data_IF_990904047080
#
_entry.id   IF_990904047080
#
_cell.length_a   1.000
_cell.length_b   1.000
_cell.length_c   1.000
_cell.angle_alpha   90.00
_cell.angle_beta   90.00
_cell.angle_gamma   90.00
#
_symmetry.space_group_name_H-M   'P 1'
#
loop_
_entity.id
_entity.type
_entity.pdbx_description
1 polymer ?
#
# COMPACT_ATOMS: atom_id res chain seq x y z
N UNK A 1 -4.33 -17.99 -10.03
CA UNK A 1 -5.60 -18.03 -8.53
C UNK A 1 -5.09 -17.15 -7.64
N UNK A 2 -5.90 -16.65 -6.98
CA UNK A 2 -5.52 -15.90 -5.71
C UNK A 2 -6.48 -15.98 -4.47
N UNK A 3 -5.85 -16.50 -3.50
CA UNK A 3 -5.95 -17.34 -2.14
C UNK A 3 -5.77 -15.54 -1.25
N UNK A 4 -7.40 -16.00 -0.15
CA UNK A 4 -6.89 -14.71 0.33
C UNK A 4 -7.42 -15.22 2.66
N UNK A 5 -6.36 -14.89 3.04
CA UNK A 5 -6.53 -15.88 4.21
C UNK A 5 -6.47 -14.12 5.68
N UNK A 6 -6.90 -14.51 6.62
CA UNK A 6 -7.21 -13.08 7.80
C UNK A 6 -6.71 -14.79 9.04
N UNK A 7 -6.39 -13.50 9.95
CA UNK A 7 -5.54 -13.79 11.22
C UNK A 7 -6.27 -12.39 12.07
N UNK A 8 -6.95 -12.40 13.76
CA UNK A 8 -6.28 -12.00 14.56
C UNK A 8 -5.19 -10.35 14.54
N UNK A 9 -5.39 -9.14 14.36
CA UNK A 9 -4.39 -8.28 14.38
C UNK A 9 -3.27 -8.08 15.33
N UNK A 10 -2.58 -8.08 16.27
CA UNK A 10 -1.50 -7.73 17.18
C UNK A 10 -1.70 -6.10 17.61
N UNK A 11 -1.95 -5.63 16.73
CA UNK A 11 -1.72 -3.96 16.66
C UNK A 11 -3.29 -3.46 16.79
N UNK A 12 -4.00 -3.60 16.62
CA UNK A 12 -6.08 -3.23 16.91
C UNK A 12 -6.87 -4.09 17.37
N UNK A 13 -7.79 -3.69 17.42
CA UNK A 13 -9.09 -4.51 17.85
C UNK A 13 -9.78 -5.01 15.64
N UNK A 14 -9.01 -5.56 15.13
CA UNK A 14 -9.18 -6.05 13.91
C UNK A 14 -8.57 -7.70 13.53
N UNK A 15 -8.08 -7.39 11.86
CA UNK A 15 -7.91 -8.35 11.28
C UNK A 15 -6.52 -7.76 10.28
N UNK A 16 -5.77 -8.82 10.22
CA UNK A 16 -4.19 -8.62 9.66
C UNK A 16 -4.91 -9.50 8.26
N UNK A 17 -4.92 -9.12 7.04
CA UNK A 17 -5.44 -9.97 5.83
C UNK A 17 -3.82 -10.37 5.35
N UNK A 18 -3.82 -11.45 4.35
CA UNK A 18 -3.01 -11.76 3.87
C UNK A 18 -3.77 -12.30 2.24
N UNK A 19 -3.27 -11.61 0.85
CA UNK A 19 -3.25 -12.19 -0.44
C UNK A 19 -2.53 -12.56 -0.93
N UNK A 20 -2.55 -13.78 -1.50
CA UNK A 20 -1.52 -14.55 -2.37
C UNK A 20 -1.88 -14.76 -3.39
N UNK A 21 -0.84 -14.75 -4.80
CA UNK A 21 -1.45 -15.62 -6.27
C UNK A 21 -0.22 -15.23 -7.22
N UNK A 22 0.23 -16.19 -7.87
CA UNK A 22 1.27 -16.54 -8.91
C UNK A 22 0.53 -15.31 -10.23
N UNK A 23 1.47 -14.45 -10.64
CA UNK A 23 1.17 -14.06 -11.94
C UNK A 23 1.79 -14.43 -12.86
N UNK A 24 1.44 -14.38 -14.15
CA UNK A 24 2.44 -14.94 -15.25
C UNK A 24 2.80 -13.87 -16.13
N UNK A 25 3.55 -13.25 -15.79
CA UNK A 25 4.16 -11.67 -15.20
C UNK A 25 5.67 -11.69 -14.95
N UNK A 26 6.47 -10.66 -15.60
CA UNK A 26 7.76 -10.83 -14.89
C UNK A 26 7.68 -9.99 -13.48
N UNK A 27 8.84 -10.48 -12.25
CA UNK A 27 8.31 -9.55 -11.59
C UNK A 27 8.58 -7.96 -11.31
N UNK A 28 9.93 -7.33 -12.21
CA UNK A 28 9.50 -6.08 -12.52
C UNK A 28 8.30 -5.35 -12.83
N UNK A 29 7.83 -6.03 -13.49
CA UNK A 29 6.65 -5.11 -14.66
C UNK A 29 5.16 -5.91 -13.72
N UNK A 30 5.16 -6.62 -12.78
CA UNK A 30 4.54 -7.04 -11.31
C UNK A 30 4.74 -5.23 -10.10
N UNK A 31 6.37 -5.27 -9.94
CA UNK A 31 6.48 -4.11 -9.20
C UNK A 31 6.49 -2.72 -9.84
N UNK A 32 6.54 -2.62 -10.77
CA UNK A 32 5.99 -1.38 -11.55
C UNK A 32 4.39 -1.09 -11.27
N UNK A 33 3.72 -2.01 -11.28
CA UNK A 33 1.90 -1.98 -10.71
C UNK A 33 1.90 -1.46 -9.20
N UNK A 34 2.67 -2.33 -8.41
CA UNK A 34 2.28 -1.93 -6.72
C UNK A 34 3.47 -0.78 -6.44
N UNK A 35 4.66 -0.59 -6.69
CA UNK A 35 5.61 0.06 -6.36
C UNK A 35 4.68 1.73 -5.68
N UNK A 36 5.20 2.39 -4.33
CA UNK A 36 4.75 3.36 -3.82
C UNK A 36 5.48 4.64 -4.76
N UNK A 37 5.38 5.33 -5.45
CA UNK A 37 5.24 6.24 -5.95
C UNK A 37 4.54 7.49 -6.46
N UNK A 38 4.90 8.67 -6.45
CA UNK A 38 3.84 10.01 -7.26
C UNK A 38 3.85 9.49 -8.50
N UNK A 39 2.48 9.84 -9.43
CA UNK A 39 1.88 9.63 -10.67
C UNK A 39 2.27 8.18 -11.13
N UNK A 40 2.69 6.93 -10.37
CA UNK A 40 3.07 5.92 -10.47
C UNK A 40 1.51 4.95 -11.02
N UNK A 41 1.88 3.63 -11.88
CA UNK A 41 0.70 2.88 -12.08
C UNK A 41 -0.05 2.61 -11.16
N UNK A 42 -0.12 2.52 -9.93
CA UNK A 42 -0.99 2.32 -9.01
C UNK A 42 -2.44 2.92 -8.87
N UNK A 43 -2.56 3.99 -9.31
CA UNK A 43 -3.47 5.17 -9.45
C UNK A 43 -4.44 4.61 -10.78
N UNK A 44 -3.73 4.25 -11.53
CA UNK A 44 -4.79 3.56 -12.82
C UNK A 44 -5.24 2.74 -13.07
N UNK A 45 -4.99 1.34 -12.07
CA UNK A 45 -5.72 0.17 -12.17
C UNK A 45 -6.17 -0.48 -10.86
N UNK A 46 -5.54 0.42 -9.42
CA UNK A 46 -6.47 0.28 -8.68
C UNK A 46 -7.56 1.14 -8.07
N UNK A 47 -9.12 0.21 -8.15
CA UNK A 47 -9.85 0.95 -8.05
C UNK A 47 -9.64 1.76 -6.84
N UNK A 48 -9.51 1.18 -6.13
CA UNK A 48 -9.43 1.36 -4.41
C UNK A 48 -8.35 2.57 -3.78
N UNK A 49 -7.92 2.90 -4.77
CA UNK A 49 -6.58 4.56 -4.77
C UNK A 49 -7.18 4.92 -5.73
N UNK A 50 -7.72 6.50 -5.01
CA UNK A 50 -8.22 7.60 -5.69
C UNK A 50 -6.83 8.17 -6.16
N UNK A 51 -5.69 8.51 -5.23
CA UNK A 51 -4.40 9.80 -4.96
C UNK A 51 -3.36 8.64 -4.35
N UNK A 52 -2.49 9.02 -5.04
CA UNK A 52 -0.82 9.01 -4.74
C UNK A 52 -0.73 9.80 -4.30
N UNK A 53 0.32 10.63 -3.27
CA UNK A 53 1.39 11.79 -3.08
C UNK A 53 2.56 11.28 -2.25
N UNK A 54 3.83 11.64 -2.99
CA UNK A 54 5.14 11.55 -1.77
C UNK A 54 4.74 13.08 -0.75
N UNK A 55 4.76 13.00 0.32
CA UNK A 55 4.46 14.06 1.09
C UNK A 55 6.11 15.03 1.50
N UNK A 56 7.16 13.52 1.55
CA UNK A 56 7.99 13.82 2.19
C UNK A 56 9.10 12.39 1.55
N UNK A 57 10.36 12.30 0.29
CA UNK A 57 11.44 11.92 0.85
C UNK A 57 12.54 11.77 1.38
N UNK A 58 12.48 10.64 2.47
CA UNK A 58 13.14 10.32 3.79
C UNK A 58 14.45 10.15 3.32
N UNK A 59 14.77 9.21 2.13
CA UNK A 59 15.85 9.06 1.39
C UNK A 59 15.40 8.39 0.37
N UNK A 60 15.93 7.94 -1.02
CA UNK A 60 15.95 6.77 -1.88
C UNK A 60 14.81 5.66 -2.04
N UNK A 61 14.94 5.13 -0.61
CA UNK A 61 13.81 4.42 -0.43
C UNK A 61 13.36 4.08 0.96
N UNK A 62 12.85 5.40 1.20
CA UNK A 62 12.33 5.79 2.34
C UNK A 62 11.50 7.26 2.38
N UNK A 63 9.66 7.19 2.30
CA UNK A 63 9.05 8.38 2.08
C UNK A 63 8.02 8.16 3.10
N UNK A 64 7.22 9.09 3.00
CA UNK A 64 6.21 9.67 3.85
C UNK A 64 5.32 9.69 2.62
N UNK A 65 4.16 9.10 2.47
CA UNK A 65 2.99 9.03 1.42
C UNK A 65 1.69 9.31 1.93
N UNK A 66 0.51 10.16 1.02
CA UNK A 66 -1.06 9.95 1.42
C UNK A 66 -1.05 9.07 0.39
N UNK A 67 -2.24 8.00 0.69
CA UNK A 67 -2.89 7.43 -0.09
C UNK A 67 -4.68 7.97 0.55
N UNK A 68 -5.58 8.40 -0.82
CA UNK A 68 -6.88 8.43 -0.71
C UNK A 68 -7.61 7.42 -1.67
N UNK A 69 -8.71 7.13 -0.82
CA UNK A 69 -9.38 6.20 -1.44
C UNK A 69 -10.70 6.43 -1.18
N UNK A 70 -11.34 5.97 -2.55
CA UNK A 70 -13.03 6.40 -2.96
C UNK A 70 -13.75 5.83 -1.76
N UNK A 71 -14.95 5.96 -1.51
CA UNK A 71 -16.19 5.22 -0.84
C UNK A 71 -16.20 3.75 -1.48
N UNK A 72 -16.27 2.99 -0.39
CA UNK A 72 -16.39 1.58 -0.38
C UNK A 72 -17.62 1.02 -0.24
N UNK A 73 -17.88 -0.27 -0.35
CA UNK A 73 -19.23 -0.86 0.20
C UNK A 73 -20.77 -0.06 -0.14
N UNK A 74 -20.93 -0.31 -1.59
CA UNK A 74 -22.09 0.61 -1.79
C UNK A 74 -22.27 2.15 -0.97
N UNK A 75 -21.32 2.85 -0.70
CA UNK A 75 -21.22 4.12 0.28
C UNK A 75 -21.42 3.89 1.89
N UNK A 76 -21.37 2.67 2.17
CA UNK A 76 -21.08 2.07 3.73
C UNK A 76 -20.05 2.68 3.88
N UNK A 77 -18.82 2.71 3.86
CA UNK A 77 -17.76 3.19 4.12
C UNK A 77 -17.24 4.54 3.32
N UNK A 78 -17.31 5.46 3.94
CA UNK A 78 -16.89 6.68 3.20
C UNK A 78 -15.65 6.37 3.08
N UNK A 79 -15.09 7.88 1.48
CA UNK A 79 -13.69 7.95 1.68
C UNK A 79 -12.79 7.93 2.68
N UNK A 80 -11.86 7.24 2.31
CA UNK A 80 -10.70 7.76 3.60
C UNK A 80 -9.10 8.42 2.97
N UNK A 81 -8.23 8.67 3.89
CA UNK A 81 -7.05 8.97 3.26
C UNK A 81 -6.14 8.38 4.66
N UNK A 82 -4.91 7.92 4.02
CA UNK A 82 -4.12 7.25 5.16
C UNK A 82 -2.38 8.15 5.02
N UNK A 83 -1.56 8.31 5.47
CA UNK A 83 -0.49 8.99 6.20
C UNK A 83 0.38 8.03 6.11
N UNK A 84 1.41 6.92 5.64
CA UNK A 84 2.03 6.02 5.75
C UNK A 84 3.21 6.38 5.58
N UNK A 85 4.54 5.78 6.24
CA UNK A 85 6.10 6.16 6.31
C UNK A 85 6.38 4.73 5.45
N UNK A 86 6.10 4.42 4.34
CA UNK A 86 6.88 3.47 3.50
C UNK A 86 8.58 3.23 3.00
N UNK A 87 8.66 1.80 3.25
CA UNK A 87 9.96 1.53 2.85
C UNK A 87 10.06 0.69 1.42
N UNK A 88 11.20 0.97 0.33
CA UNK A 88 10.90 -0.19 -0.79
C UNK A 88 12.48 -0.90 -0.03
N UNK A 89 12.46 -2.10 -0.16
CA UNK A 89 13.69 -3.12 -0.62
C UNK A 89 13.53 -4.41 -1.57
N UNK A 90 14.72 -4.23 -2.22
CA UNK A 90 15.22 -5.17 -3.34
C UNK A 90 16.01 -6.53 -2.31
N UNK A 91 15.93 -7.85 -2.20
CA UNK A 91 16.46 -8.96 -1.50
C UNK A 91 17.56 -9.71 -2.70
N UNK A 92 18.80 -10.26 -2.12
CA UNK A 92 19.42 -10.87 -3.22
C UNK A 92 18.77 -12.00 -4.05
N UNK A 93 17.47 -12.66 -3.37
CA UNK A 93 16.65 -13.86 -4.28
C UNK A 93 15.96 -12.68 -5.30
N UNK A 94 15.92 -11.54 -5.47
CA UNK A 94 15.33 -10.77 -6.70
C UNK A 94 14.55 -10.30 -6.15
N UNK A 95 13.40 -10.82 -4.89
CA UNK A 95 12.59 -10.32 -3.83
C UNK A 95 12.37 -8.56 -3.88
N UNK A 96 11.50 -8.10 -4.11
CA UNK A 96 10.99 -6.86 -3.88
C UNK A 96 10.26 -6.43 -3.27
N UNK A 97 9.80 -5.89 -2.32
CA UNK A 97 9.19 -5.59 -0.69
C UNK A 97 8.85 -4.01 -1.20
N UNK A 98 7.99 -4.07 -1.03
CA UNK A 98 7.20 -2.30 -0.60
C UNK A 98 6.45 -2.79 1.05
N UNK A 99 6.88 -2.02 2.66
CA UNK A 99 6.55 -2.12 3.69
C UNK A 99 6.03 -0.56 4.18
N UNK A 100 5.10 -0.57 4.76
CA UNK A 100 4.69 0.07 5.30
C UNK A 100 3.78 0.11 6.74
N UNK A 101 3.75 1.65 7.28
CA UNK A 101 2.59 1.68 8.67
C UNK A 101 2.41 3.19 8.66
N UNK A 102 1.73 3.42 9.38
CA UNK A 102 0.86 5.17 9.89
C UNK A 102 1.56 5.82 10.15
N UNK A 103 1.74 7.18 10.07
CA UNK A 103 2.48 7.85 10.43
C UNK A 103 1.89 9.13 10.65
N UNK A 104 1.98 9.85 11.32
CA UNK A 104 1.84 11.54 11.86
C UNK A 104 2.51 12.58 11.63
N UNK A 105 2.10 13.25 10.43
CA UNK A 105 3.12 14.28 9.96
C UNK A 105 2.62 15.58 9.29
N UNK A 106 3.27 16.81 10.04
CA UNK A 106 2.89 17.76 9.92
C UNK A 106 2.49 18.42 9.15
N UNK A 107 3.07 18.51 7.85
CA UNK A 107 2.54 18.84 6.46
C UNK A 107 1.61 18.18 5.72
N UNK A 108 0.93 17.01 6.23
CA UNK A 108 -0.54 16.13 6.26
C UNK A 108 -1.21 15.97 7.54
N UNK A 109 -2.24 17.27 7.63
CA UNK A 109 -3.20 16.82 8.92
C UNK A 109 -4.80 16.23 8.66
N UNK A 110 -5.44 15.98 8.93
CA UNK A 110 -6.60 15.33 8.49
C UNK A 110 -7.35 16.35 7.86
N UNK A 111 -7.62 15.94 6.39
CA UNK A 111 -8.26 16.74 5.48
C UNK A 111 -9.64 16.42 5.52
N UNK A 112 -10.70 17.55 4.95
CA UNK A 112 -12.43 17.62 5.05
C UNK A 112 -12.24 16.88 4.04
N UNK A 113 -13.93 15.92 4.41
CA UNK A 113 -14.41 15.06 4.02
C UNK A 113 -13.64 13.60 3.44
N UNK A 114 -12.96 13.25 4.43
CA UNK A 114 -12.14 12.04 4.62
C UNK A 114 -11.58 11.64 5.98
N UNK A 115 -12.20 10.46 6.26
CA UNK A 115 -11.93 9.49 7.56
C UNK A 115 -10.66 9.41 7.48
N UNK A 116 -9.18 9.91 8.36
CA UNK A 116 -8.25 9.14 8.80
C UNK A 116 -8.31 7.67 8.92
N UNK A 117 -7.46 7.10 8.00
CA UNK A 117 -7.40 5.66 8.32
C UNK A 117 -5.70 5.68 8.64
N UNK A 118 -5.65 4.64 9.04
CA UNK A 118 -4.33 3.82 9.96
C UNK A 118 -3.95 2.58 9.62
N UNK A 119 -3.14 2.50 8.58
CA UNK A 119 -2.26 1.14 8.49
C UNK A 119 -1.28 1.05 9.33
N UNK A 120 -1.80 -0.42 9.70
CA UNK A 120 -0.92 -0.91 10.66
C UNK A 120 0.37 -1.75 9.72
N UNK A 121 1.51 -2.29 10.22
CA UNK A 121 2.70 -2.93 9.55
C UNK A 121 1.83 -3.51 8.11
N UNK A 122 2.19 -2.92 7.09
CA UNK A 122 1.65 -3.74 6.11
C UNK A 122 2.80 -3.44 4.44
N UNK A 123 1.59 -4.19 3.10
CA UNK A 123 2.88 -3.94 2.41
C UNK A 123 2.70 -5.22 1.24
N UNK A 124 3.54 -5.21 0.07
CA UNK A 124 3.63 -6.29 -0.60
C UNK A 124 5.11 -6.47 -1.24
N UNK A 125 5.33 -8.48 -1.30
CA UNK A 125 6.08 -8.82 -1.64
C UNK A 125 5.76 -9.09 -3.00
N UNK A 126 7.17 -9.03 -3.79
CA UNK A 126 6.68 -9.45 -5.29
C UNK A 126 8.05 -10.20 -5.21
N UNK A 127 7.57 -11.68 -4.83
CA UNK A 127 8.63 -12.96 -5.08
C UNK A 127 8.85 -13.53 -6.53
N UNK A 128 9.80 -13.36 -6.95
CA UNK A 128 10.34 -14.61 -8.52
C UNK A 128 9.95 -15.91 -8.02
N UNK A 129 9.10 -16.47 -8.67
CA UNK A 129 9.13 -17.60 -9.09
C UNK A 129 9.52 -18.60 -10.12
N UNK A 130 10.53 -19.52 -9.73
CA UNK A 130 10.73 -20.51 -10.96
C UNK A 130 10.03 -20.83 -12.17
N UNK A 131 10.21 -20.88 -12.99
CA UNK A 131 9.86 -20.85 -14.45
C UNK A 131 9.80 -22.70 -14.80
#
# INVERSE_FOLDING_TARGET
EVAVSWRPSAEFAGNLYRGEGILPASPRDVWECIKPVAGGLRTKWDQNVKDFEVIEAISDTVSICRTTTPSACMRIISPREFVDVVVMKQYEDGTMLSAATNVEHPLCPPQPNFVRGFNYPCGCFCIPVPG
#
